data_IF_340796453093
#
_entry.id   IF_340796453093
#
_cell.length_a   1.000
_cell.length_b   1.000
_cell.length_c   1.000
_cell.angle_alpha   90.00
_cell.angle_beta   90.00
_cell.angle_gamma   90.00
#
_symmetry.space_group_name_H-M   'P 1'
#
loop_
_entity.id
_entity.type
_entity.pdbx_description
1 polymer ?
#
# COMPACT_ATOMS: atom_id res chain seq x y z
N UNK A 1 -7.56 0.26 7.95
CA UNK A 1 -6.23 -0.39 7.85
C UNK A 1 -5.30 -0.27 6.42
N UNK A 2 -4.28 0.27 6.67
CA UNK A 2 -3.27 0.25 5.46
C UNK A 2 -2.35 -0.39 5.36
N UNK A 3 -1.98 -1.71 3.94
CA UNK A 3 -0.70 -2.90 4.23
C UNK A 3 -0.44 -2.73 3.06
N UNK A 4 0.71 -3.43 3.28
CA UNK A 4 1.95 -3.61 2.28
C UNK A 4 2.46 -4.95 2.07
N UNK A 5 1.96 -6.00 1.10
CA UNK A 5 2.10 -7.53 1.01
C UNK A 5 3.85 -7.61 0.31
N UNK A 6 4.38 -8.09 0.70
CA UNK A 6 6.05 -8.23 0.14
C UNK A 6 5.92 -9.61 0.11
N UNK A 7 6.53 -10.25 -0.85
CA UNK A 7 6.62 -11.29 -1.60
C UNK A 7 6.62 -11.45 -2.73
N UNK A 8 7.67 -12.80 -3.27
CA UNK A 8 7.79 -12.83 -4.70
C UNK A 8 6.40 -13.70 -5.14
N UNK A 9 6.23 -13.37 -6.48
CA UNK A 9 4.98 -13.93 -7.59
C UNK A 9 4.75 -15.63 -7.35
N UNK A 10 3.72 -15.70 -6.69
CA UNK A 10 2.99 -17.37 -7.05
C UNK A 10 3.17 -17.93 -6.00
N UNK A 11 3.76 -17.19 -4.70
CA UNK A 11 3.49 -17.71 -3.64
C UNK A 11 2.45 -17.57 -2.32
N UNK A 12 1.38 -17.31 -2.98
CA UNK A 12 0.05 -17.14 -2.58
C UNK A 12 -0.51 -15.31 -2.62
N UNK A 13 0.83 -14.57 -2.34
CA UNK A 13 0.66 -13.59 -1.66
C UNK A 13 -0.80 -12.84 -2.86
N UNK A 14 -1.47 -12.93 -3.82
CA UNK A 14 -2.57 -12.30 -4.28
C UNK A 14 -3.62 -12.86 -3.80
N UNK A 15 -3.66 -13.71 -3.53
CA UNK A 15 -4.84 -15.27 -2.64
C UNK A 15 -5.18 -14.15 -0.90
N UNK A 16 -4.21 -13.74 -0.57
CA UNK A 16 -4.21 -13.35 0.64
C UNK A 16 -4.30 -12.40 0.45
N UNK A 17 -4.17 -11.17 -0.19
CA UNK A 17 -4.58 -9.86 -0.53
C UNK A 17 -5.79 -9.85 -0.75
N UNK A 18 -6.49 -10.28 -1.39
CA UNK A 18 -8.16 -10.65 -1.94
C UNK A 18 -8.53 -11.22 -0.77
N UNK A 19 -8.16 -12.05 -0.17
CA UNK A 19 -8.90 -12.26 1.67
C UNK A 19 -8.78 -10.95 2.41
N UNK A 20 -7.64 -10.44 2.73
CA UNK A 20 -7.84 -9.39 3.73
C UNK A 20 -8.39 -8.32 3.26
N UNK A 21 -8.17 -7.67 1.62
CA UNK A 21 -9.09 -6.83 0.97
C UNK A 21 -10.77 -7.10 1.53
N UNK A 22 -11.26 -8.13 1.56
CA UNK A 22 -12.84 -8.72 1.42
C UNK A 22 -13.17 -8.40 2.95
N UNK A 23 -12.04 -9.20 3.84
CA UNK A 23 -12.61 -9.54 5.01
C UNK A 23 -12.77 -7.63 5.95
N UNK A 24 -11.80 -6.91 5.07
CA UNK A 24 -12.08 -5.43 5.85
C UNK A 24 -12.73 -4.31 5.20
N UNK A 25 -13.17 -4.77 4.13
CA UNK A 25 -13.83 -3.94 3.11
C UNK A 25 -13.17 -2.73 1.97
N UNK A 26 -11.76 -3.32 2.11
CA UNK A 26 -10.37 -2.16 1.63
C UNK A 26 -10.25 -2.71 0.37
N UNK A 27 -10.12 -1.83 -0.82
CA UNK A 27 -9.17 -1.86 -1.77
C UNK A 27 -8.44 -2.75 -2.11
N UNK A 28 -7.67 -4.19 -2.90
CA UNK A 28 -6.79 -4.30 -3.12
C UNK A 28 -6.02 -3.71 -4.21
N UNK A 29 -5.06 -2.79 -4.07
CA UNK A 29 -4.22 -2.22 -5.20
C UNK A 29 -2.92 -3.11 -5.42
N UNK A 30 -3.52 -3.72 -7.07
CA UNK A 30 -1.84 -3.94 -7.78
C UNK A 30 -1.39 -2.98 -8.14
N UNK A 31 -0.41 -2.97 -9.00
CA UNK A 31 0.24 -2.12 -9.75
C UNK A 31 -0.43 -2.14 -11.29
N UNK A 32 -0.53 -3.40 -11.89
CA UNK A 32 -1.19 -3.42 -13.25
C UNK A 32 -2.32 -3.17 -12.97
N UNK A 33 -3.04 -3.44 -11.64
CA UNK A 33 -4.77 -3.18 -12.10
C UNK A 33 -4.03 -1.13 -12.13
N UNK A 34 -3.80 -0.71 -11.23
CA UNK A 34 -3.14 0.52 -10.97
C UNK A 34 -3.30 1.18 -12.16
N UNK A 35 -2.09 0.47 -12.84
CA UNK A 35 -1.61 1.05 -14.38
C UNK A 35 -3.04 1.40 -15.32
N UNK A 36 -3.62 0.33 -15.43
CA UNK A 36 -4.57 -0.18 -16.31
C UNK A 36 -6.00 0.71 -16.09
N UNK A 37 -5.97 1.05 -14.69
CA UNK A 37 -7.44 2.24 -14.33
C UNK A 37 -6.35 3.76 -14.62
N UNK A 38 -5.65 3.92 -14.78
CA UNK A 38 -4.99 5.02 -14.85
C UNK A 38 -4.73 5.17 -16.63
N UNK A 39 -4.99 4.23 -17.37
CA UNK A 39 -4.83 4.71 -18.82
C UNK A 39 -6.55 4.64 -19.48
N UNK A 40 -7.22 4.19 -18.25
CA UNK A 40 -8.91 3.93 -18.50
C UNK A 40 -9.39 5.80 -18.32
N UNK A 41 -9.14 5.99 -17.21
CA UNK A 41 -9.20 7.50 -16.81
C UNK A 41 -9.40 8.93 -18.06
N UNK A 42 -8.37 8.06 -18.72
CA UNK A 42 -8.09 9.48 -19.88
C UNK A 42 -7.32 10.64 -19.25
N UNK A 43 -7.13 10.34 -18.04
CA UNK A 43 -5.96 12.01 -17.56
C UNK A 43 -4.66 11.84 -18.50
N UNK A 44 -3.97 12.78 -18.27
CA UNK A 44 -2.61 13.09 -18.78
C UNK A 44 -1.93 12.17 -18.08
N UNK A 45 -1.69 11.42 -16.93
CA UNK A 45 -1.08 10.78 -16.43
C UNK A 45 -1.04 9.22 -16.96
N UNK A 46 -2.58 9.12 -17.27
CA UNK A 46 -3.41 7.93 -17.82
C UNK A 46 -2.48 7.44 -19.42
N UNK A 47 -2.58 8.78 -20.24
CA UNK A 47 -1.88 8.94 -21.30
C UNK A 47 -0.42 8.66 -21.23
N UNK A 48 0.51 9.12 -20.78
CA UNK A 48 1.81 8.73 -20.37
C UNK A 48 1.71 7.28 -20.11
N UNK A 49 0.87 7.03 -19.31
CA UNK A 49 1.30 5.35 -19.10
C UNK A 49 0.62 4.40 -20.30
N UNK A 50 -0.44 4.82 -20.79
CA UNK A 50 -0.75 4.16 -22.29
C UNK A 50 0.52 4.05 -23.39
N UNK A 51 0.98 5.42 -23.57
CA UNK A 51 2.04 5.32 -24.19
C UNK A 51 3.47 4.39 -24.21
N UNK A 52 3.95 4.51 -22.88
CA UNK A 52 4.71 3.84 -22.48
C UNK A 52 4.38 2.78 -22.79
N UNK A 53 3.57 1.72 -22.00
CA UNK A 53 2.57 0.54 -22.49
C UNK A 53 2.78 0.04 -23.71
N UNK A 54 2.04 0.43 -24.51
CA UNK A 54 1.90 0.39 -25.98
C UNK A 54 3.90 0.82 -26.76
N UNK A 55 4.85 0.76 -26.64
CA UNK A 55 5.89 0.86 -27.22
C UNK A 55 6.68 -0.31 -26.31
N UNK A 56 5.60 -1.05 -24.99
CA UNK A 56 6.76 -2.54 -24.51
C UNK A 56 7.66 -1.99 -24.08
N UNK A 57 7.78 -0.70 -23.74
CA UNK A 57 8.84 -0.29 -22.26
C UNK A 57 8.26 -0.24 -20.77
N UNK A 58 9.46 -0.73 -19.98
CA UNK A 58 8.89 -0.62 -18.04
C UNK A 58 8.80 0.78 -18.23
N UNK A 59 7.57 0.67 -17.40
CA UNK A 59 7.07 1.69 -16.69
C UNK A 59 7.95 2.32 -15.26
N UNK A 60 8.89 3.71 -15.72
CA UNK A 60 9.52 4.23 -14.60
C UNK A 60 9.26 4.60 -13.16
N UNK A 61 10.22 4.26 -12.39
CA UNK A 61 9.79 4.27 -11.11
C UNK A 61 8.65 5.65 -10.52
N UNK A 62 9.12 7.07 -11.21
CA UNK A 62 8.60 7.78 -10.96
C UNK A 62 6.88 8.22 -11.43
N UNK A 63 6.39 7.35 -12.61
CA UNK A 63 5.84 6.76 -13.07
C UNK A 63 4.36 6.30 -12.24
N UNK A 64 5.43 5.12 -12.16
CA UNK A 64 4.54 4.28 -10.91
C UNK A 64 4.07 4.79 -9.71
N UNK A 65 4.90 5.88 -9.23
CA UNK A 65 5.35 6.21 -8.02
C UNK A 65 3.67 7.25 -7.93
N UNK A 66 3.78 7.89 -9.36
CA UNK A 66 2.81 8.97 -9.88
C UNK A 66 1.36 8.46 -9.42
N UNK A 67 1.21 7.21 -10.18
CA UNK A 67 0.11 6.38 -10.00
C UNK A 67 -0.61 5.85 -9.09
N UNK A 68 0.47 5.28 -8.39
CA UNK A 68 -0.10 4.77 -6.71
C UNK A 68 -0.24 5.79 -5.79
N UNK A 69 0.27 7.21 -6.08
CA UNK A 69 -0.24 8.35 -4.96
C UNK A 69 -1.79 8.61 -5.42
N UNK A 70 -2.11 8.77 -6.42
CA UNK A 70 -3.29 8.97 -7.29
C UNK A 70 -4.46 8.43 -6.78
N UNK A 71 -4.12 7.14 -7.12
CA UNK A 71 -4.63 6.03 -6.19
C UNK A 71 -5.10 5.91 -4.99
N UNK A 72 -4.06 6.07 -4.15
CA UNK A 72 -4.60 6.66 -2.62
C UNK A 72 -5.50 7.50 -2.36
N UNK A 73 -5.17 8.62 -3.44
CA UNK A 73 -6.19 9.71 -2.89
C UNK A 73 -7.70 9.28 -3.49
N UNK A 74 -8.09 8.07 -4.06
CA UNK A 74 -9.40 8.32 -4.10
C UNK A 74 -10.51 7.61 -3.03
N UNK A 75 -11.36 8.09 -3.14
CA UNK A 75 -12.31 7.83 -2.35
C UNK A 75 -12.77 6.31 -1.49
N UNK A 76 -12.77 5.72 -2.07
CA UNK A 76 -12.71 3.70 -1.62
C UNK A 76 -11.28 3.62 -1.24
N UNK A 77 -10.39 4.39 -1.35
CA UNK A 77 -8.76 4.20 -0.09
C UNK A 77 -9.22 5.05 1.21
N UNK A 78 -9.72 5.55 1.01
CA UNK A 78 -9.68 6.53 2.25
C UNK A 78 -10.04 5.70 3.95
N UNK A 79 -10.29 4.61 3.92
CA UNK A 79 -10.51 3.69 5.19
C UNK A 79 -9.69 2.82 5.08
N UNK A 80 -8.78 2.91 3.90
CA UNK A 80 -7.47 1.77 4.46
C UNK A 80 -7.62 1.29 2.63
N UNK A 81 -6.20 0.28 2.23
CA UNK A 81 -5.93 -0.39 0.85
C UNK A 81 -4.99 -1.28 1.39
N UNK A 82 -4.88 -2.18 0.55
CA UNK A 82 -3.76 -3.05 0.25
C UNK A 82 -3.02 -3.38 -0.95
N UNK A 83 -1.91 -3.05 -0.43
CA UNK A 83 -0.82 -2.54 -1.64
C UNK A 83 -0.31 -4.01 -1.95
N UNK A 84 -0.04 -4.32 -3.35
CA UNK A 84 0.16 -5.76 -3.87
C UNK A 84 1.21 -5.50 -5.10
N UNK A 85 2.52 -6.15 -4.84
CA UNK A 85 3.61 -5.90 -5.72
C UNK A 85 4.49 -4.54 -6.32
N UNK A 86 3.99 -3.63 -5.13
CA UNK A 86 4.61 -2.47 -4.67
C UNK A 86 4.97 -2.07 -3.33
N UNK A 87 6.16 -1.33 -2.40
CA UNK A 87 7.18 -1.26 -3.54
C UNK A 87 7.84 -2.92 -4.23
N UNK A 88 8.83 -2.50 -5.06
CA UNK A 88 9.65 -3.43 -5.76
C UNK A 88 11.17 -3.32 -5.59
N UNK A 89 11.41 -1.62 -5.55
CA UNK A 89 12.59 -1.45 -5.36
C UNK A 89 12.49 -0.67 -4.50
N UNK A 90 14.42 0.16 -4.07
CA UNK A 90 14.23 1.11 -2.54
C UNK A 90 13.91 2.68 -2.83
N UNK A 91 13.92 2.63 -4.52
CA UNK A 91 13.77 3.65 -4.54
C UNK A 91 12.03 3.98 -4.61
N UNK A 92 11.30 2.77 -4.66
CA UNK A 92 9.96 2.91 -5.24
C UNK A 92 9.43 2.90 -3.43
N UNK A 93 10.42 2.46 -2.55
CA UNK A 93 10.29 1.91 -0.85
C UNK A 93 10.04 3.46 -0.35
N UNK A 94 11.51 4.11 -0.93
CA UNK A 94 11.28 5.90 -0.03
C UNK A 94 10.39 6.69 -0.94
N UNK A 95 9.94 6.53 -1.83
CA UNK A 95 9.16 7.13 -2.63
C UNK A 95 7.43 7.52 -1.52
N UNK A 96 7.77 5.86 -1.72
CA UNK A 96 6.19 5.48 -1.01
C UNK A 96 6.25 6.02 0.17
N UNK A 97 7.28 6.03 1.00
CA UNK A 97 7.41 6.53 2.53
C UNK A 97 7.04 7.76 2.92
N UNK A 98 7.26 9.07 1.66
CA UNK A 98 7.21 10.20 1.62
C UNK A 98 5.97 10.39 0.96
N UNK A 99 5.34 9.89 0.53
CA UNK A 99 3.89 9.72 -0.26
C UNK A 99 2.83 9.48 1.39
N UNK A 100 3.36 8.74 1.73
CA UNK A 100 2.31 8.53 2.98
C UNK A 100 2.45 9.29 4.12
N UNK A 101 3.89 9.90 4.44
CA UNK A 101 3.93 10.73 5.08
C UNK A 101 3.38 12.05 5.10
N UNK A 102 3.64 13.03 3.71
CA UNK A 102 2.55 14.18 3.30
C UNK A 102 1.31 13.80 3.52
N UNK A 103 0.70 12.61 3.56
CA UNK A 103 -1.08 12.39 3.94
C UNK A 103 -1.10 11.98 5.47
N UNK A 104 0.07 11.85 6.46
CA UNK A 104 -0.17 11.04 7.37
C UNK A 104 -0.37 9.78 8.01
N UNK A 105 -0.06 9.47 6.70
CA UNK A 105 -0.50 7.82 6.52
C UNK A 105 0.16 6.81 7.57
N UNK A 106 -0.05 5.97 8.46
CA UNK A 106 0.96 5.04 8.83
C UNK A 106 1.21 3.19 8.06
N UNK A 107 1.29 2.86 7.66
CA UNK A 107 1.25 1.53 6.88
C UNK A 107 1.81 0.38 7.95
N UNK A 108 1.29 -0.89 7.68
CA UNK A 108 1.64 -2.27 8.42
C UNK A 108 2.29 -2.96 7.31
N UNK A 109 3.07 -3.60 7.10
CA UNK A 109 4.15 -4.49 6.60
C UNK A 109 3.76 -5.79 6.85
N UNK A 110 3.61 -6.51 5.75
CA UNK A 110 3.37 -7.83 5.99
C UNK A 110 4.24 -8.74 5.01
N UNK A 111 5.14 -9.50 5.37
CA UNK A 111 6.23 -9.88 4.66
C UNK A 111 5.65 -11.67 4.87
N UNK A 112 5.95 -12.14 3.30
CA UNK A 112 5.35 -13.83 3.06
C UNK A 112 6.19 -14.48 3.78
N UNK A 113 7.37 -14.49 4.70
CA UNK A 113 7.99 -15.27 5.48
C UNK A 113 6.62 -15.52 6.72
N UNK A 114 6.18 -14.97 7.42
CA UNK A 114 5.01 -15.34 8.09
C UNK A 114 3.86 -16.45 7.52
N UNK A 115 4.59 -17.62 7.71
CA UNK A 115 3.87 -18.66 7.02
C UNK A 115 2.02 -18.61 6.89
N UNK A 116 1.70 -19.07 5.89
CA UNK A 116 0.08 -19.32 5.52
C UNK A 116 -0.82 -19.86 6.78
N UNK A 117 -0.33 -20.36 7.50
CA UNK A 117 -1.06 -20.78 8.68
C UNK A 117 -1.16 -19.59 9.89
N UNK A 118 -0.61 -18.60 10.20
CA UNK A 118 -0.28 -17.73 11.12
C UNK A 118 -0.64 -16.50 11.21
N UNK A 119 -1.27 -16.24 10.11
CA UNK A 119 -2.31 -14.52 10.35
C UNK A 119 -3.52 -14.70 11.25
N UNK A 120 -3.26 -14.93 12.70
CA UNK A 120 -4.25 -14.96 13.29
C UNK A 120 -5.16 -13.40 13.26
N UNK A 121 -6.17 -13.10 13.41
CA UNK A 121 -6.25 -11.77 13.94
C UNK A 121 -5.47 -11.16 14.91
N UNK A 122 -5.29 -12.03 16.28
CA UNK A 122 -4.38 -11.54 17.21
C UNK A 122 -3.15 -10.50 16.60
N UNK A 123 -2.58 -11.51 15.52
CA UNK A 123 -0.97 -10.75 15.43
C UNK A 123 -1.00 -9.82 14.42
N UNK A 124 -2.32 -9.41 13.61
CA UNK A 124 -2.72 -7.88 12.91
C UNK A 124 -3.13 -7.37 13.97
N UNK A 125 -4.47 -7.70 15.33
CA UNK A 125 -4.51 -6.80 16.15
C UNK A 125 -3.08 -6.34 17.22
N UNK A 126 -2.34 -7.20 17.55
CA UNK A 126 -1.10 -6.68 18.29
C UNK A 126 -0.02 -5.42 17.47
N UNK A 127 -0.09 -5.81 16.37
CA UNK A 127 1.00 -4.64 15.60
C UNK A 127 0.07 -3.67 14.84
N UNK A 128 -1.30 -3.77 15.73
CA UNK A 128 -2.36 -2.29 15.33
C UNK A 128 -2.14 -1.04 16.38
N UNK A 129 -1.97 -2.45 17.38
CA UNK A 129 -2.27 -1.63 19.09
C UNK A 129 -0.42 -0.42 18.82
N UNK A 130 0.53 -1.13 18.16
CA UNK A 130 1.65 -0.93 18.14
C UNK A 130 2.34 0.66 17.35
N UNK A 131 1.45 0.22 16.58
CA UNK A 131 1.15 1.50 15.28
C UNK A 131 0.66 2.94 16.47
N UNK A 132 -0.46 2.18 17.23
CA UNK A 132 -1.26 3.64 17.38
C UNK A 132 -0.61 3.77 19.07
N UNK A 133 0.03 3.18 19.53
CA UNK A 133 1.14 3.16 20.77
C UNK A 133 2.06 4.50 21.26
N UNK A 134 2.45 5.27 19.89
CA UNK A 134 3.33 5.94 19.87
C UNK A 134 3.58 7.62 20.21
N UNK A 135 1.77 7.79 20.59
CA UNK A 135 1.64 9.12 21.40
C UNK A 135 0.96 8.89 22.44
N UNK A 136 1.56 9.10 23.56
CA UNK A 136 0.83 9.07 24.57
C UNK A 136 2.52 10.13 26.04
N UNK A 137 2.88 11.32 25.37
CA UNK A 137 3.63 11.64 25.99
C UNK A 137 2.80 13.00 26.77
N UNK A 138 2.29 12.40 27.72
CA UNK A 138 1.54 13.32 28.73
C UNK A 138 2.71 13.99 29.52
N UNK A 139 3.01 14.93 29.75
CA UNK A 139 4.15 15.43 31.01
C UNK A 139 3.55 15.38 31.87
N UNK A 140 3.74 14.85 32.84
CA UNK A 140 3.54 14.85 34.30
C UNK A 140 3.90 16.39 34.86
N UNK A 141 2.81 16.66 34.98
CA UNK A 141 2.95 17.49 36.22
C UNK A 141 3.18 17.49 37.15
N UNK A 142 4.74 17.44 37.65
CA UNK A 142 5.07 17.37 38.95
C UNK A 142 4.67 18.69 39.80
N UNK A 143 3.60 17.83 40.53
CA UNK A 143 3.06 19.43 41.91
C UNK A 143 3.78 18.75 43.32
N UNK A 144 4.86 19.91 43.67
CA UNK A 144 5.26 19.77 44.81
C UNK A 144 4.32 21.10 45.67
#
# INVERSE_FOLDING_TARGET
>A
MRLVLLGPPGAGKGTQATRIAGRFAIPQLSTGDMLREAVASGSVLGARVKGIMERGDLVPDDVVIAVVADRMDHSDAANGFVLDGFPRTVAQAEALDRELAARGIALVLLSQKATVSGISESSMEANRTEATGGRDGSPRSERH
#
